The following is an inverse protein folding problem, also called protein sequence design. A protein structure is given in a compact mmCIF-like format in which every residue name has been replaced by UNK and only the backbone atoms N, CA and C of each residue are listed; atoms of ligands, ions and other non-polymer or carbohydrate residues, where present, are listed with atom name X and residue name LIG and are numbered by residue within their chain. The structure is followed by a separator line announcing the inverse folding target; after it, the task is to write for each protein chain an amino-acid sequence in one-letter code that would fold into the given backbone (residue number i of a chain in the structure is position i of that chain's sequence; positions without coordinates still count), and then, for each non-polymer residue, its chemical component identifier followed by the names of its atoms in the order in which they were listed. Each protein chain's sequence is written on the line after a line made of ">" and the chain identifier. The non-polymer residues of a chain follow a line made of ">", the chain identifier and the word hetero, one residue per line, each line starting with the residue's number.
data_IF_252517418028
#
_entry.id   IF_252517418028
#
_cell.length_a   1.000
_cell.length_b   1.000
_cell.length_c   1.000
_cell.angle_alpha   90.00
_cell.angle_beta   90.00
_cell.angle_gamma   90.00
#
_symmetry.space_group_name_H-M   'P 1'
#
loop_
_entity.id
_entity.type
_entity.pdbx_description
1 polymer ?
#
# COMPACT_ATOMS: atom_id res chain seq x y z
N UNK A 1 6.33 -3.80 -13.86
CA UNK A 1 6.66 -3.02 -14.77
C UNK A 1 6.28 -3.83 -15.70
N UNK A 2 6.28 -4.76 -16.43
CA UNK A 2 5.20 -5.52 -17.68
C UNK A 2 4.43 -5.07 -17.98
N UNK A 3 3.50 -4.77 -16.58
CA UNK A 3 1.76 -4.44 -17.22
C UNK A 3 1.83 -3.30 -17.94
N UNK A 4 2.78 -2.31 -18.11
CA UNK A 4 2.46 -1.05 -18.08
C UNK A 4 2.10 -0.57 -19.52
N UNK A 5 3.09 -1.06 -20.22
CA UNK A 5 2.68 -0.71 -21.57
C UNK A 5 0.73 -0.97 -22.68
N UNK A 6 0.02 -2.33 -21.77
CA UNK A 6 -0.80 -2.64 -21.54
C UNK A 6 -1.83 -2.05 -21.55
N UNK A 7 -1.41 -1.05 -19.88
CA UNK A 7 -2.63 -0.58 -19.28
C UNK A 7 -2.54 0.67 -19.81
N UNK A 8 -1.37 1.67 -19.94
CA UNK A 8 -1.45 2.85 -20.57
C UNK A 8 -1.76 3.08 -22.21
N UNK A 9 -2.68 3.69 -22.41
CA UNK A 9 -3.14 3.62 -23.73
C UNK A 9 -2.69 5.03 -25.18
N UNK A 10 -3.07 6.02 -24.03
CA UNK A 10 -2.65 7.36 -24.00
C UNK A 10 -1.53 7.61 -25.40
N UNK A 11 -1.89 7.67 -26.87
CA UNK A 11 -0.83 7.94 -27.66
C UNK A 11 -0.09 9.21 -27.48
N UNK A 12 -0.31 9.98 -26.57
CA UNK A 12 0.29 11.49 -26.23
C UNK A 12 1.75 10.97 -25.66
N UNK A 13 2.73 12.12 -25.81
CA UNK A 13 3.50 12.22 -25.35
C UNK A 13 4.58 10.95 -25.06
N UNK A 14 4.64 10.32 -26.29
CA UNK A 14 5.51 8.88 -26.78
C UNK A 14 6.32 9.90 -27.65
N UNK A 15 7.90 10.00 -26.57
CA UNK A 15 8.91 10.07 -27.51
C UNK A 15 9.18 11.67 -27.30
N UNK A 16 8.83 12.15 -26.44
CA UNK A 16 9.18 13.93 -25.72
C UNK A 16 8.53 14.31 -24.61
N UNK A 17 9.31 14.63 -23.77
CA UNK A 17 9.02 15.06 -22.47
C UNK A 17 7.82 16.18 -22.22
N UNK A 18 6.43 16.04 -21.93
CA UNK A 18 5.31 16.69 -21.70
C UNK A 18 5.00 16.12 -20.65
N UNK A 19 4.71 17.21 -19.39
CA UNK A 19 3.97 17.53 -18.47
C UNK A 19 2.59 17.39 -18.27
N UNK A 20 1.79 18.45 -19.44
CA UNK A 20 0.66 18.23 -19.52
C UNK A 20 -0.41 17.40 -20.04
N UNK A 21 0.35 16.44 -20.66
CA UNK A 21 -0.69 16.03 -21.14
C UNK A 21 -0.96 14.52 -20.51
N UNK A 22 0.15 14.34 -19.55
CA UNK A 22 0.63 12.91 -18.53
C UNK A 22 0.20 13.01 -17.72
N UNK A 23 -0.37 14.26 -16.88
CA UNK A 23 0.15 14.61 -15.44
C UNK A 23 -0.14 13.93 -14.20
N UNK A 24 -1.49 12.71 -14.42
CA UNK A 24 -1.63 11.58 -13.79
C UNK A 24 -1.02 10.52 -13.71
N UNK A 25 -0.41 10.11 -14.84
CA UNK A 25 0.99 9.14 -15.15
C UNK A 25 2.27 9.17 -14.37
N UNK A 26 2.36 10.75 -14.61
CA UNK A 26 3.72 11.37 -13.80
C UNK A 26 3.66 11.53 -12.57
N UNK A 27 2.63 11.63 -11.75
CA UNK A 27 2.17 11.77 -10.59
C UNK A 27 2.44 10.33 -9.99
N UNK A 28 1.54 9.63 -10.10
CA UNK A 28 1.81 8.34 -9.75
C UNK A 28 2.77 7.58 -9.86
N UNK A 29 3.59 7.84 -11.04
CA UNK A 29 5.05 7.39 -11.37
C UNK A 29 5.98 8.06 -9.99
N UNK A 30 5.71 9.12 -10.11
CA UNK A 30 6.76 10.42 -9.22
C UNK A 30 6.12 9.25 -7.69
N UNK A 31 5.27 9.43 -7.12
CA UNK A 31 4.70 8.90 -6.00
C UNK A 31 4.98 7.48 -5.42
N UNK A 32 4.90 6.78 -6.97
CA UNK A 32 5.16 5.18 -6.46
C UNK A 32 6.66 4.57 -6.38
N UNK A 33 8.17 5.81 -7.50
CA UNK A 33 8.70 4.85 -7.54
C UNK A 33 10.03 6.29 -6.56
N UNK A 34 9.42 7.59 -6.78
CA UNK A 34 10.90 8.30 -5.96
C UNK A 34 9.82 8.34 -4.31
N UNK A 35 8.73 9.02 -4.09
CA UNK A 35 8.09 8.95 -2.55
C UNK A 35 8.51 7.63 -2.13
N UNK A 36 7.74 6.65 -2.54
CA UNK A 36 7.38 5.31 -1.85
C UNK A 36 8.63 4.25 -1.80
N UNK A 37 9.11 4.02 -3.08
CA UNK A 37 10.48 3.06 -3.05
C UNK A 37 11.70 3.66 -2.73
N UNK A 38 12.05 5.08 -2.34
CA UNK A 38 13.47 5.49 -2.37
C UNK A 38 13.31 6.07 -0.62
N UNK A 39 11.86 6.18 -0.11
CA UNK A 39 11.64 6.31 1.50
C UNK A 39 11.88 5.37 2.05
N UNK A 40 11.19 3.86 1.57
CA UNK A 40 11.22 2.60 1.54
C UNK A 40 13.07 2.15 1.73
N UNK A 41 13.81 2.47 1.27
CA UNK A 41 15.38 2.51 0.89
C UNK A 41 15.98 3.07 1.83
N UNK A 42 15.67 4.40 2.34
CA UNK A 42 16.07 5.33 3.35
C UNK A 42 16.05 4.36 4.84
N UNK A 43 13.89 3.84 4.78
CA UNK A 43 14.09 3.93 5.99
C UNK A 43 14.64 2.26 6.49
N UNK A 44 14.65 1.25 5.48
CA UNK A 44 15.51 -0.05 5.53
C UNK A 44 17.18 0.00 5.69
N UNK A 45 17.73 1.12 5.34
CA UNK A 45 19.28 1.25 5.33
C UNK A 45 19.80 1.95 6.85
N UNK A 46 18.80 2.81 7.29
CA UNK A 46 19.88 3.54 8.04
C UNK A 46 18.96 3.52 9.05
N UNK A 47 17.16 3.74 9.23
CA UNK A 47 16.37 3.58 10.24
C UNK A 47 16.20 2.48 10.49
N UNK A 48 16.26 1.33 10.37
CA UNK A 48 15.87 0.29 10.62
C UNK A 48 17.10 -0.76 11.58
N UNK A 49 16.78 -1.22 12.52
CA UNK A 49 17.91 -1.69 13.57
C UNK A 49 17.92 -2.94 14.12
N UNK A 50 18.05 -3.92 15.21
CA UNK A 50 18.30 -4.81 15.59
C UNK A 50 17.04 -5.26 16.56
N UNK A 51 16.09 -6.71 16.24
CA UNK A 51 14.82 -7.25 16.34
C UNK A 51 13.50 -5.96 15.83
N UNK A 52 14.16 -5.79 14.46
CA UNK A 52 13.45 -4.97 13.60
C UNK A 52 12.58 -3.74 14.41
N UNK A 53 13.62 -2.69 15.24
CA UNK A 53 13.58 -1.63 15.57
C UNK A 53 13.80 -0.63 15.12
N UNK A 54 12.68 0.48 14.87
CA UNK A 54 13.16 1.72 14.35
C UNK A 54 14.49 2.74 15.33
N UNK A 55 15.26 3.20 14.34
CA UNK A 55 16.39 3.97 15.25
C UNK A 55 16.25 5.37 14.19
N UNK A 56 15.98 6.10 15.46
CA UNK A 56 16.26 7.64 14.20
C UNK A 56 17.64 7.82 14.13
N UNK A 57 17.60 8.83 13.01
CA UNK A 57 19.51 8.76 12.46
C UNK A 57 20.52 9.60 13.53
N UNK A 58 19.84 10.53 14.35
CA UNK A 58 20.24 10.54 16.12
C UNK A 58 19.93 10.34 16.83
N UNK A 59 19.88 8.77 16.96
CA UNK A 59 20.11 7.97 18.17
C UNK A 59 21.11 6.90 18.01
N UNK A 60 21.61 6.66 19.47
CA UNK A 60 23.00 5.62 19.66
C UNK A 60 22.02 3.94 18.81
N UNK A 61 23.09 3.16 18.04
CA UNK A 61 22.45 2.26 17.72
C UNK A 61 22.45 0.98 18.15
N UNK A 62 22.07 0.70 19.26
CA UNK A 62 22.51 -0.40 20.73
C UNK A 62 21.91 -1.77 20.14
N UNK A 63 23.17 -2.61 20.02
CA UNK A 63 23.13 -3.80 19.39
C UNK A 63 22.00 -4.79 20.44
N UNK A 64 22.13 -4.27 21.57
CA UNK A 64 21.69 -5.38 22.93
C UNK A 64 20.27 -4.84 22.90
N UNK A 65 19.74 -4.27 22.39
CA UNK A 65 18.24 -3.70 22.46
C UNK A 65 17.21 -4.15 22.22
N UNK A 66 16.86 -5.50 23.19
CA UNK A 66 15.88 -6.52 22.95
C UNK A 66 14.61 -5.81 23.50
N UNK A 67 14.02 -4.66 22.79
CA UNK A 67 12.70 -4.68 22.85
C UNK A 67 11.54 -5.12 22.24
N UNK A 68 11.28 -5.87 22.90
CA UNK A 68 10.10 -6.77 22.29
C UNK A 68 8.90 -5.90 21.61
N UNK A 69 9.08 -5.66 20.51
CA UNK A 69 7.49 -5.05 20.09
C UNK A 69 6.22 -5.79 20.46
N UNK A 70 5.76 -5.74 20.99
CA UNK A 70 4.07 -6.04 21.56
C UNK A 70 3.26 -6.28 20.23
N UNK A 71 3.30 -6.98 19.28
CA UNK A 71 2.85 -7.57 17.88
C UNK A 71 0.85 -7.37 18.42
N UNK A 72 0.23 -6.71 17.90
CA UNK A 72 -1.45 -6.62 18.26
C UNK A 72 -1.74 -6.49 16.71
N UNK A 73 -2.80 -7.85 16.31
CA UNK A 73 -3.28 -8.18 15.37
C UNK A 73 -4.41 -6.83 15.20
N UNK A 74 -4.85 -6.66 14.45
CA UNK A 74 -6.14 -5.45 13.90
C UNK A 74 -7.39 -6.36 14.48
N UNK A 75 -7.68 -7.59 14.74
CA UNK A 75 -8.82 -8.09 15.13
C UNK A 75 -8.93 -7.62 16.45
N UNK A 76 -7.76 -8.29 17.35
CA UNK A 76 -7.75 -8.08 18.64
C UNK A 76 -7.95 -6.22 19.38
N UNK A 77 -7.62 -5.79 18.11
CA UNK A 77 -7.35 -4.17 18.47
C UNK A 77 -8.97 -3.65 18.65
N UNK A 78 -9.74 -4.38 17.64
CA UNK A 78 -10.87 -3.90 18.08
C UNK A 78 -11.86 -4.71 19.09
N UNK A 79 -11.24 -5.98 19.66
CA UNK A 79 -11.75 -6.41 20.85
C UNK A 79 -12.23 -7.82 20.65
N UNK A 80 -12.21 -8.42 18.98
CA UNK A 80 -12.47 -9.76 18.24
C UNK A 80 -11.42 -10.72 18.76
N UNK A 81 -11.65 -11.52 20.15
CA UNK A 81 -10.71 -12.40 20.57
C UNK A 81 -10.89 -13.63 19.83
N UNK A 82 -11.82 -14.28 19.39
CA UNK A 82 -12.65 -15.28 18.64
C UNK A 82 -11.67 -15.39 17.33
N UNK A 83 -11.15 -16.54 17.03
CA UNK A 83 -10.26 -16.89 15.83
C UNK A 83 -11.40 -16.64 14.55
N UNK A 84 -12.13 -17.03 14.33
CA UNK A 84 -13.41 -17.06 13.34
C UNK A 84 -13.77 -16.08 13.35
N UNK A 85 -13.99 -15.16 14.14
CA UNK A 85 -14.50 -13.59 13.95
C UNK A 85 -12.88 -12.93 13.80
N UNK A 86 -11.89 -12.99 13.93
CA UNK A 86 -10.47 -12.24 13.49
C UNK A 86 -10.43 -12.74 11.77
N UNK A 87 -10.61 -14.10 11.50
CA UNK A 87 -10.40 -14.41 10.28
C UNK A 87 -11.70 -13.76 9.53
N UNK A 88 -13.03 -13.62 9.63
CA UNK A 88 -14.02 -12.96 8.85
C UNK A 88 -13.99 -11.46 8.98
N UNK A 89 -13.39 -11.17 10.12
CA UNK A 89 -13.09 -9.34 10.42
C UNK A 89 -11.80 -8.89 9.05
N UNK A 90 -11.10 -9.28 9.08
CA UNK A 90 -9.41 -9.19 8.77
C UNK A 90 -9.96 -9.20 7.18
N UNK A 91 -10.54 -10.31 6.65
CA UNK A 91 -11.39 -10.04 5.16
C UNK A 91 -12.02 -9.33 5.03
N UNK A 92 -13.16 -8.93 5.56
CA UNK A 92 -14.23 -7.90 5.66
C UNK A 92 -13.46 -6.69 5.41
N UNK A 93 -12.46 -6.13 6.52
CA UNK A 93 -11.84 -5.15 6.43
C UNK A 93 -11.03 -4.58 4.90
N UNK A 94 -10.18 -6.21 4.61
CA UNK A 94 -9.68 -6.49 2.80
C UNK A 94 -10.57 -5.73 1.96
N UNK A 95 -11.67 -6.77 2.19
CA UNK A 95 -12.54 -7.11 0.38
C UNK A 95 -13.51 -5.80 0.62
N UNK A 96 -13.60 -5.03 2.06
CA UNK A 96 -14.64 -3.52 2.36
C UNK A 96 -13.22 -2.42 1.26
N UNK A 97 -12.33 -2.61 1.78
CA UNK A 97 -10.80 -1.46 1.08
C UNK A 97 -10.89 -2.01 -0.56
N UNK A 98 -10.61 -2.95 -1.00
CA UNK A 98 -10.99 -2.86 -2.59
C UNK A 98 -12.24 -2.63 -2.89
N UNK A 99 -13.24 -2.74 -2.56
CA UNK A 99 -14.76 -2.82 -2.72
C UNK A 99 -14.94 -1.02 -2.71
N UNK A 100 -15.03 -0.43 -1.52
CA UNK A 100 -15.09 0.66 -1.47
C UNK A 100 -13.97 1.57 -2.36
N UNK A 101 -12.89 0.85 -2.69
CA UNK A 101 -11.52 1.97 -3.35
C UNK A 101 -12.13 1.78 -4.69
N UNK A 102 -12.68 1.17 -5.04
CA UNK A 102 -13.13 0.34 -6.77
C UNK A 102 -14.41 1.21 -6.95
N UNK A 103 -15.12 1.27 -5.94
CA UNK A 103 -16.31 2.33 -6.53
C UNK A 103 -16.19 3.71 -6.47
N UNK A 104 -15.40 4.26 -5.21
CA UNK A 104 -15.15 5.50 -5.52
C UNK A 104 -14.34 6.11 -6.42
N UNK A 105 -13.37 5.46 -7.15
CA UNK A 105 -12.89 5.28 -8.30
C UNK A 105 -13.68 5.25 -9.56
N UNK A 106 -14.27 4.60 -9.63
CA UNK A 106 -15.08 4.63 -10.94
C UNK A 106 -16.12 5.11 -10.98
N UNK A 107 -16.86 5.92 -9.68
CA UNK A 107 -18.02 6.94 -9.57
C UNK A 107 -17.57 8.62 -9.83
N UNK A 108 -15.57 8.69 -9.88
CA UNK A 108 -14.83 9.64 -9.77
C UNK A 108 -14.45 9.70 -11.09
N UNK A 109 -14.12 8.37 -12.21
CA UNK A 109 -13.59 9.06 -13.10
C UNK A 109 -14.71 7.98 -14.51
N UNK A 110 -15.67 8.21 -14.66
CA UNK A 110 -16.90 7.63 -15.04
C UNK A 110 -16.74 8.00 -16.94
N UNK A 111 -16.06 9.23 -17.07
CA UNK A 111 -15.66 9.35 -18.58
C UNK A 111 -14.14 8.78 -18.59
N UNK A 112 -13.16 8.47 -18.37
CA UNK A 112 -12.28 8.13 -18.82
C UNK A 112 -12.61 6.21 -18.79
N UNK A 113 -13.53 5.52 -17.95
CA UNK A 113 -14.13 4.62 -18.33
C UNK A 113 -14.61 3.85 -19.71
N UNK A 114 -15.20 5.07 -20.57
CA UNK A 114 -15.61 5.31 -21.63
C UNK A 114 -13.99 4.95 -22.76
N UNK A 115 -13.24 5.75 -22.42
CA UNK A 115 -12.12 5.48 -23.03
C UNK A 115 -11.27 4.18 -23.00
N UNK A 116 -10.80 4.01 -22.07
CA UNK A 116 -9.86 2.65 -21.47
C UNK A 116 -9.89 1.63 -21.71
N UNK A 117 -11.39 0.93 -21.46
CA UNK A 117 -11.93 -0.07 -20.91
C UNK A 117 -12.32 -0.70 -19.69
N UNK A 118 -13.21 -1.46 -19.61
CA UNK A 118 -13.61 -1.50 -18.15
C UNK A 118 -11.96 -2.28 -17.17
N UNK A 119 -11.70 -3.42 -18.07
CA UNK A 119 -11.13 -4.58 -17.54
C UNK A 119 -9.69 -3.94 -17.14
N UNK A 120 -9.08 -2.59 -18.38
CA UNK A 120 -7.48 -1.90 -18.16
C UNK A 120 -8.14 -1.24 -17.04
N UNK A 121 -9.13 -0.02 -16.71
CA UNK A 121 -9.36 0.36 -15.76
C UNK A 121 -9.44 -0.58 -14.40
N UNK A 122 -10.23 -1.45 -14.23
CA UNK A 122 -10.24 -2.16 -12.99
C UNK A 122 -8.93 -2.54 -12.25
N UNK A 123 -7.87 -3.50 -13.20
CA UNK A 123 -6.83 -3.89 -13.38
C UNK A 123 -5.64 -2.38 -12.94
N UNK A 124 -5.99 -1.29 -13.07
CA UNK A 124 -5.18 0.10 -12.83
C UNK A 124 -6.13 0.57 -11.71
N UNK A 125 -6.73 0.43 -11.07
CA UNK A 125 -7.56 0.99 -9.70
C UNK A 125 -7.45 -0.58 -8.82
N UNK A 126 -7.06 -1.70 -9.11
CA UNK A 126 -6.57 -2.68 -7.72
C UNK A 126 -4.87 -2.62 -7.67
N UNK A 127 -3.96 -2.08 -8.66
CA UNK A 127 -2.41 -1.83 -8.38
C UNK A 127 -2.34 -0.36 -7.92
N UNK A 128 -3.32 0.34 -7.87
CA UNK A 128 -3.19 1.77 -7.23
C UNK A 128 -3.34 1.91 -5.36
N UNK A 129 -4.51 0.67 -5.03
CA UNK A 129 -4.94 0.33 -4.20
C UNK A 129 -4.07 -0.71 -3.49
N UNK A 130 -3.00 -1.77 -4.04
CA UNK A 130 -2.25 -2.03 -3.27
C UNK A 130 -0.81 -1.41 -2.96
N UNK A 131 -0.49 -0.44 -4.13
CA UNK A 131 0.51 0.78 -4.26
C UNK A 131 0.25 1.87 -2.47
N UNK A 132 -1.62 2.24 -2.56
CA UNK A 132 -1.44 3.20 -0.95
C UNK A 132 -1.99 1.95 -0.12
N UNK A 133 -2.15 0.51 -0.34
CA UNK A 133 -2.28 -0.08 0.72
C UNK A 133 -0.76 -0.61 1.67
N UNK A 134 0.21 -0.70 0.87
CA UNK A 134 1.65 -1.21 1.26
C UNK A 134 1.80 0.69 2.17
N UNK A 135 1.44 1.95 1.78
CA UNK A 135 1.52 2.95 2.28
C UNK A 135 0.80 3.13 4.21
N UNK A 136 -0.26 2.31 3.75
CA UNK A 136 -1.21 2.04 4.89
C UNK A 136 -0.87 1.39 6.04
N UNK A 137 -0.30 0.17 5.88
CA UNK A 137 0.18 -0.58 6.32
C UNK A 137 1.50 -0.39 7.03
N UNK A 138 2.36 0.51 6.58
CA UNK A 138 3.57 1.05 6.82
C UNK A 138 3.16 1.92 7.85
N UNK A 139 1.80 2.68 8.22
CA UNK A 139 1.42 3.74 8.95
C UNK A 139 1.02 3.31 10.24
N UNK A 140 0.07 2.46 10.05
CA UNK A 140 -0.38 0.87 11.18
C UNK A 140 0.66 0.13 11.72
N UNK A 141 1.52 -0.13 11.12
CA UNK A 141 2.81 -0.74 12.16
C UNK A 141 3.75 0.25 12.60
N UNK A 142 4.31 1.39 11.97
CA UNK A 142 4.69 2.22 12.71
C UNK A 142 3.89 2.84 13.87
N UNK A 143 2.67 3.42 13.73
CA UNK A 143 1.76 4.45 14.77
C UNK A 143 1.28 3.33 15.60
N UNK A 144 0.84 2.38 15.45
CA UNK A 144 0.12 1.00 16.02
C UNK A 144 0.17 0.14 16.76
N UNK A 145 1.53 -0.08 16.50
CA UNK A 145 2.42 -1.48 15.88
C UNK A 145 1.54 -2.35 16.02
N UNK A 146 0.64 -2.63 14.69
CA UNK A 146 -0.41 -3.41 14.12
C UNK A 146 0.77 -4.37 13.16
N UNK A 147 0.52 -5.58 13.35
CA UNK A 147 1.47 -6.08 12.52
C UNK A 147 0.58 -7.24 11.51
N UNK A 148 -0.76 -7.44 11.73
CA UNK A 148 -1.36 -8.12 11.07
C UNK A 148 -2.53 -7.96 10.91
N UNK A 149 -3.36 -7.68 9.61
CA UNK A 149 -4.25 -6.92 9.14
C UNK A 149 -5.70 -7.97 9.33
N UNK A 150 -4.99 -9.24 8.55
CA UNK A 150 -5.96 -10.41 8.22
C UNK A 150 -5.07 -11.57 9.12
N UNK A 151 -5.71 -12.69 9.73
CA UNK A 151 -4.80 -13.73 10.40
C UNK A 151 -5.45 -14.66 9.69
N UNK A 152 -5.44 -15.94 9.52
CA UNK A 152 -5.56 -16.90 8.95
C UNK A 152 -4.97 -18.19 9.36
N UNK A 153 -5.14 -19.16 9.58
CA UNK A 153 -4.19 -20.31 10.03
C UNK A 153 -3.40 -20.59 8.82
N UNK A 154 -3.42 -20.24 7.61
CA UNK A 154 -2.23 -20.21 6.54
C UNK A 154 -1.73 -19.27 5.94
N UNK A 155 -2.15 -18.22 6.12
CA UNK A 155 -1.25 -17.02 5.89
C UNK A 155 -2.11 -15.37 7.06
N UNK A 156 -1.10 -14.78 6.65
CA UNK A 156 -1.14 -13.56 7.77
C UNK A 156 -0.73 -12.56 6.74
N UNK A 157 -1.99 -11.68 6.55
CA UNK A 157 -1.42 -10.65 5.49
C UNK A 157 -1.61 -8.82 6.81
#
# INVERSE_FOLDING_TARGET
>A
MMLIPYLDVNPKGNGYYTYHERKTAIWVYSFGFLVLWIALIIMGVFLRGPGWNLFMPWQYWDPHKVVALVNVDLPYAFGVRTYNGAMLFGGAVIIGYFAVGTAIYFFMERKALKSVGFLRMFLKIELFLIMMGIVIKIVLRLGFNIKYVWVTPWFNI
#
